data_IF_770435430168
#
_entry.id   IF_770435430168
#
_cell.length_a   1.000
_cell.length_b   1.000
_cell.length_c   1.000
_cell.angle_alpha   90.00
_cell.angle_beta   90.00
_cell.angle_gamma   90.00
#
_symmetry.space_group_name_H-M   'P 1'
#
loop_
_entity.id
_entity.type
_entity.pdbx_description
1 polymer ?
#
# COMPACT_ATOMS: atom_id res chain seq x y z
N UNK A 1 4.11 -2.19 -11.24
CA UNK A 1 5.00 -1.21 -11.24
C UNK A 1 3.71 0.37 -11.57
N UNK A 2 3.74 0.56 -10.77
CA UNK A 2 2.10 1.30 -11.01
C UNK A 2 3.15 3.00 -12.32
N UNK A 3 2.76 3.07 -12.92
CA UNK A 3 2.95 3.72 -14.37
C UNK A 3 1.63 5.16 -14.16
N UNK A 4 2.46 6.12 -14.24
CA UNK A 4 1.08 7.16 -14.63
C UNK A 4 0.69 7.64 -15.98
N UNK A 5 -0.34 6.78 -16.19
CA UNK A 5 -1.21 7.01 -17.42
C UNK A 5 -2.72 7.27 -17.09
N UNK A 6 -3.14 7.86 -16.29
CA UNK A 6 -4.41 7.80 -15.64
C UNK A 6 -5.37 6.85 -15.60
N UNK A 7 -4.92 5.48 -15.30
CA UNK A 7 -5.40 4.11 -15.71
C UNK A 7 -5.04 3.35 -14.82
N UNK A 8 -3.60 3.76 -14.55
CA UNK A 8 -3.07 2.59 -13.90
C UNK A 8 -2.52 2.40 -12.54
N UNK A 9 -3.40 2.74 -11.52
CA UNK A 9 -3.13 2.68 -9.81
C UNK A 9 -3.65 1.65 -9.59
N UNK A 10 -3.76 0.37 -9.63
CA UNK A 10 -4.43 -0.94 -9.60
C UNK A 10 -3.52 -1.51 -9.17
N UNK A 11 -3.80 -2.97 -8.03
CA UNK A 11 -3.15 -3.65 -8.12
C UNK A 11 -3.06 -4.76 -9.40
N UNK A 12 -2.31 -5.84 -10.33
CA UNK A 12 -2.27 -6.67 -11.01
C UNK A 12 -2.94 -7.48 -10.32
N UNK A 13 -4.17 -8.37 -11.63
CA UNK A 13 -5.03 -9.47 -10.76
C UNK A 13 -4.05 -10.66 -10.32
N UNK A 14 -2.75 -11.01 -11.16
CA UNK A 14 -1.83 -12.32 -11.27
C UNK A 14 -0.67 -11.79 -10.37
N UNK A 15 -0.46 -11.11 -9.18
CA UNK A 15 0.70 -11.15 -8.57
C UNK A 15 1.05 -12.38 -7.52
N UNK A 16 1.95 -12.94 -7.53
CA UNK A 16 2.57 -14.33 -6.66
C UNK A 16 3.22 -12.93 -5.20
N UNK A 17 2.91 -12.33 -4.78
CA UNK A 17 3.00 -11.48 -3.73
C UNK A 17 2.24 -10.53 -3.18
N UNK A 18 2.23 -9.99 -2.38
CA UNK A 18 1.07 -9.41 -1.57
C UNK A 18 1.55 -7.69 -2.14
N UNK A 19 1.07 -6.94 -2.12
CA UNK A 19 1.24 -5.38 -2.81
C UNK A 19 0.58 -4.15 -1.77
N UNK A 20 1.35 -2.81 -1.44
CA UNK A 20 0.76 -1.98 -0.80
C UNK A 20 1.12 -1.19 -1.59
N UNK A 21 -0.28 -0.25 -2.46
CA UNK A 21 0.19 0.83 -3.07
C UNK A 21 -0.09 2.54 -2.43
N UNK A 22 0.55 3.31 -2.38
CA UNK A 22 0.18 4.63 -2.26
C UNK A 22 0.57 5.82 -3.17
N UNK A 23 -0.32 6.96 -3.65
CA UNK A 23 -0.08 7.52 -4.53
C UNK A 23 -0.51 9.40 -3.60
N UNK A 24 0.42 10.14 -4.10
CA UNK A 24 -0.20 11.58 -3.41
C UNK A 24 0.53 12.57 -4.45
N UNK A 25 0.11 14.34 -4.17
CA UNK A 25 0.51 14.90 -5.60
C UNK A 25 2.03 15.48 -4.75
N UNK A 26 2.80 14.89 -3.84
CA UNK A 26 3.57 15.87 -3.46
C UNK A 26 4.94 15.27 -3.51
N UNK A 27 6.50 15.58 -4.48
CA UNK A 27 7.42 15.17 -4.54
C UNK A 27 8.41 15.01 -3.50
N UNK A 28 9.19 13.92 -3.15
CA UNK A 28 10.16 13.53 -2.37
C UNK A 28 9.22 13.36 -1.18
N UNK A 29 8.09 12.43 -1.19
CA UNK A 29 7.90 11.86 0.15
C UNK A 29 8.43 11.05 0.92
N UNK A 30 8.58 11.24 1.98
CA UNK A 30 9.58 10.17 3.20
C UNK A 30 8.50 9.11 3.22
N UNK A 31 8.85 7.79 2.81
CA UNK A 31 8.76 6.79 2.99
C UNK A 31 7.79 6.16 4.28
N UNK A 32 7.89 6.85 5.69
CA UNK A 32 7.44 7.29 6.98
C UNK A 32 5.81 7.45 6.65
N UNK A 33 5.64 8.14 5.37
CA UNK A 33 4.08 8.67 5.44
C UNK A 33 3.60 7.30 4.91
N UNK A 34 3.47 6.75 3.64
CA UNK A 34 2.57 5.82 3.13
C UNK A 34 2.40 4.55 4.56
N UNK A 35 4.03 4.49 4.99
CA UNK A 35 3.53 3.32 5.83
C UNK A 35 3.14 3.86 7.29
N UNK A 36 2.91 4.81 7.60
CA UNK A 36 2.24 5.20 8.52
C UNK A 36 0.68 5.09 8.12
N UNK A 37 0.15 5.53 6.85
CA UNK A 37 -0.78 5.67 6.70
C UNK A 37 -1.15 4.02 6.54
N UNK A 38 -0.98 3.20 6.10
CA UNK A 38 -1.34 1.58 5.75
C UNK A 38 -1.41 1.12 7.56
N UNK A 39 -0.25 1.53 7.94
CA UNK A 39 0.03 1.02 9.53
C UNK A 39 -1.34 1.59 10.29
N UNK A 40 -1.80 2.77 10.76
CA UNK A 40 -2.90 3.51 10.88
C UNK A 40 -4.11 3.13 10.89
N UNK A 41 -4.48 2.19 9.79
CA UNK A 41 -5.39 1.27 9.41
C UNK A 41 -6.20 0.43 10.37
N UNK A 42 -5.00 0.12 11.03
CA UNK A 42 -5.45 -0.88 12.59
C UNK A 42 -6.57 -0.01 13.48
N UNK A 43 -6.90 1.38 13.66
CA UNK A 43 -7.24 1.69 13.97
C UNK A 43 -8.69 1.78 13.25
N UNK A 44 -9.41 0.80 12.04
CA UNK A 44 -10.50 0.60 11.85
C UNK A 44 -10.53 -0.78 11.66
N UNK A 45 -9.44 -1.92 12.24
CA UNK A 45 -9.36 -3.42 12.15
C UNK A 45 -9.98 -3.59 13.11
N UNK A 46 -10.84 -4.63 12.99
CA UNK A 46 -11.63 -5.36 14.09
C UNK A 46 -10.63 -6.45 14.81
N UNK A 47 -9.96 -6.72 15.89
CA UNK A 47 -9.58 -7.38 16.20
C UNK A 47 -10.17 -8.81 17.14
N UNK A 48 -11.43 -8.35 17.71
CA UNK A 48 -12.08 -9.52 17.85
C UNK A 48 -13.10 -10.22 16.92
N UNK A 49 -13.52 -9.60 15.48
CA UNK A 49 -14.02 -10.32 14.68
C UNK A 49 -13.06 -10.11 13.50
N UNK A 50 -12.35 -10.55 13.56
CA UNK A 50 -10.99 -10.00 12.21
C UNK A 50 -11.99 -10.65 10.41
N UNK A 51 -11.87 -9.40 9.83
CA UNK A 51 -11.95 -9.41 8.34
C UNK A 51 -11.08 -8.19 7.62
N UNK A 52 -10.60 -8.87 6.16
CA UNK A 52 -9.86 -7.81 5.60
C UNK A 52 -10.71 -7.53 5.08
N UNK A 53 -10.61 -5.87 4.41
CA UNK A 53 -11.41 -5.20 3.43
C UNK A 53 -10.46 -4.32 2.72
N UNK A 54 -11.36 -3.64 2.08
CA UNK A 54 -10.60 -2.70 0.60
C UNK A 54 -9.82 -1.15 1.73
N UNK A 55 -10.74 -1.37 3.39
CA UNK A 55 -10.11 0.16 4.15
C UNK A 55 -8.92 -0.17 5.27
N UNK A 56 -8.74 -1.52 5.00
CA UNK A 56 -8.00 -2.08 6.28
C UNK A 56 -7.08 -3.23 5.87
N UNK A 57 -6.49 -3.54 4.47
CA UNK A 57 -5.74 -4.55 4.27
C UNK A 57 -4.33 -3.83 4.07
N UNK A 58 -4.26 -2.74 3.81
CA UNK A 58 -2.26 -2.08 4.10
C UNK A 58 -1.81 -2.59 5.19
N UNK A 59 -2.69 -2.77 6.08
CA UNK A 59 -2.28 -2.51 7.74
C UNK A 59 -2.18 -4.22 7.95
N UNK A 60 -2.86 -4.98 7.54
CA UNK A 60 -3.04 -6.22 7.67
C UNK A 60 -1.78 -6.77 6.71
N UNK A 61 -1.15 -6.42 5.63
CA UNK A 61 -0.07 -6.88 4.87
C UNK A 61 1.42 -6.32 5.48
N UNK A 62 0.81 -5.35 6.29
CA UNK A 62 1.84 -4.38 7.26
C UNK A 62 2.21 -5.74 8.03
N UNK A 63 1.73 -5.97 8.57
CA UNK A 63 1.72 -6.98 10.03
C UNK A 63 1.64 -8.50 9.56
N UNK A 64 1.45 -8.51 8.64
CA UNK A 64 1.19 -10.26 8.25
C UNK A 64 2.63 -11.25 8.54
N UNK A 65 2.25 -12.44 9.62
CA UNK A 65 3.18 -12.80 10.09
C UNK A 65 4.08 -13.42 9.39
N UNK A 66 3.53 -14.00 8.09
CA UNK A 66 4.47 -14.94 7.19
C UNK A 66 5.25 -14.51 5.96
N UNK A 67 4.76 -13.12 6.33
CA UNK A 67 5.72 -12.34 5.48
C UNK A 67 7.38 -12.38 5.23
N UNK A 68 8.07 -12.41 4.94
CA UNK A 68 9.63 -12.52 4.96
C UNK A 68 10.53 -11.53 4.35
N UNK A 69 10.29 -11.05 3.59
CA UNK A 69 10.98 -10.44 2.40
C UNK A 69 10.02 -9.10 1.97
N UNK A 70 10.38 -7.98 2.22
CA UNK A 70 9.91 -6.75 1.34
C UNK A 70 10.22 -6.13 0.03
N UNK A 71 10.23 -5.47 -0.84
CA UNK A 71 10.40 -4.53 -2.13
C UNK A 71 9.62 -3.45 -1.84
N UNK A 72 10.24 -2.08 -1.61
CA UNK A 72 9.72 -1.25 -2.15
C UNK A 72 10.41 0.13 -3.07
N UNK A 73 9.31 0.48 -3.94
CA UNK A 73 10.18 1.65 -4.96
C UNK A 73 8.99 3.08 -5.03
N UNK A 74 9.69 3.58 -5.19
CA UNK A 74 8.88 5.30 -5.34
C UNK A 74 9.38 6.04 -6.99
N UNK A 75 8.50 6.26 -7.27
CA UNK A 75 8.53 6.66 -8.79
C UNK A 75 7.76 8.42 -8.77
N UNK A 76 8.42 9.47 -8.92
CA UNK A 76 7.97 10.61 -8.96
C UNK A 76 7.47 11.17 -10.82
N UNK A 77 6.17 10.87 -10.81
CA UNK A 77 5.77 11.10 -11.95
C UNK A 77 6.20 13.17 -12.61
N UNK A 78 6.68 13.09 -13.78
CA UNK A 78 6.37 14.56 -14.10
C UNK A 78 5.05 14.95 -14.70
N UNK A 79 4.38 15.87 -14.18
CA UNK A 79 3.34 16.54 -14.66
C UNK A 79 3.32 16.51 -15.79
N UNK A 80 2.28 15.70 -17.09
CA UNK A 80 1.98 16.54 -18.00
C UNK A 80 2.00 18.44 -17.94
#
# INVERSE_FOLDING_TARGET
MAKKDGTNFFHPDDLEYGENLAWNSIVNVNCRVPLKLWYDEWKIYNFLKPNITSRNGHFTQVVWRETRKIGCGQAVSKGK
#
